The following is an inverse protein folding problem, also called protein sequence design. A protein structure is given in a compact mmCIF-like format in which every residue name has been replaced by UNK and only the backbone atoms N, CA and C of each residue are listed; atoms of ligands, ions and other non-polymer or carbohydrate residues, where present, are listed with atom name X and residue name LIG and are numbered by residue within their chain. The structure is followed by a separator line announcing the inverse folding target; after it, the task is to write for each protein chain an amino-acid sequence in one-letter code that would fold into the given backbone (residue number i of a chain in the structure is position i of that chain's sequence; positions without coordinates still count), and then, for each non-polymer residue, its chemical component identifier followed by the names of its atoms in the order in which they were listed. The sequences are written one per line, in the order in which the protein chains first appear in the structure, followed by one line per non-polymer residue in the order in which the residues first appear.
data_IF_212627323082
#
_entry.id   IF_212627323082
#
_cell.length_a   1.000
_cell.length_b   1.000
_cell.length_c   1.000
_cell.angle_alpha   90.00
_cell.angle_beta   90.00
_cell.angle_gamma   90.00
#
_symmetry.space_group_name_H-M   'P 1'
#
loop_
_entity.id
_entity.type
_entity.pdbx_description
1 polymer ?
#
# COMPACT_ATOMS: atom_id res chain seq x y z
N UNK A 1 11.77 -12.68 -5.22
CA UNK A 1 11.26 -13.49 -4.30
C UNK A 1 10.72 -14.78 -5.01
N UNK A 2 10.60 -15.81 -4.40
CA UNK A 2 10.03 -16.82 -5.22
C UNK A 2 8.31 -17.08 -5.97
N UNK A 3 7.78 -16.11 -5.05
CA UNK A 3 6.52 -15.85 -5.70
C UNK A 3 6.65 -15.24 -7.14
N UNK A 4 7.63 -14.09 -6.93
CA UNK A 4 7.74 -12.70 -8.48
C UNK A 4 8.30 -14.36 -9.51
N UNK A 5 9.00 -15.46 -9.20
CA UNK A 5 9.58 -16.41 -10.04
C UNK A 5 8.86 -17.38 -10.59
N UNK A 6 7.47 -17.26 -9.73
CA UNK A 6 5.99 -18.39 -9.81
C UNK A 6 5.77 -18.03 -10.62
N UNK A 7 5.42 -16.44 -10.95
CA UNK A 7 4.58 -15.76 -11.72
C UNK A 7 5.02 -15.59 -13.39
N UNK A 8 6.37 -15.32 -13.32
CA UNK A 8 7.22 -15.15 -14.42
C UNK A 8 7.45 -16.89 -15.34
N UNK A 9 6.87 -17.82 -14.42
CA UNK A 9 6.80 -19.58 -15.19
C UNK A 9 5.61 -19.14 -15.45
N UNK A 10 4.14 -18.84 -15.13
CA UNK A 10 3.09 -19.25 -15.47
C UNK A 10 2.79 -18.37 -16.94
N UNK A 11 3.58 -17.26 -17.29
CA UNK A 11 3.73 -16.57 -18.76
C UNK A 11 2.75 -15.21 -18.28
N UNK A 12 2.55 -15.26 -16.99
CA UNK A 12 1.68 -14.14 -16.56
C UNK A 12 2.20 -12.46 -17.04
N UNK A 13 1.61 -12.04 -17.99
CA UNK A 13 2.15 -10.49 -18.65
C UNK A 13 1.95 -9.39 -17.55
N UNK A 14 3.39 -8.97 -16.82
CA UNK A 14 3.39 -7.38 -16.13
C UNK A 14 2.78 -6.46 -16.80
N UNK A 15 1.40 -5.89 -16.40
CA UNK A 15 1.32 -5.07 -16.39
C UNK A 15 2.46 -3.68 -16.17
N UNK A 16 2.85 -3.03 -16.91
CA UNK A 16 3.51 -1.35 -16.48
C UNK A 16 2.88 0.27 -16.66
N UNK A 17 3.47 0.60 -16.20
CA UNK A 17 3.14 2.10 -16.22
C UNK A 17 2.51 2.79 -17.51
N UNK A 18 3.34 2.34 -17.99
CA UNK A 18 2.99 3.16 -19.57
C UNK A 18 1.98 2.43 -20.38
N UNK A 19 1.81 1.31 -20.13
CA UNK A 19 0.53 0.53 -20.55
C UNK A 19 -0.92 1.15 -19.65
N UNK A 20 -0.86 1.31 -18.68
CA UNK A 20 -2.03 1.57 -18.10
C UNK A 20 -2.37 2.83 -17.93
N UNK A 21 -1.67 3.97 -18.37
CA UNK A 21 -1.45 5.41 -18.75
C UNK A 21 -1.80 5.59 -20.27
N UNK A 22 -1.45 4.57 -20.76
CA UNK A 22 -2.30 4.57 -22.34
C UNK A 22 -3.87 3.90 -22.29
N UNK A 23 -4.26 3.26 -21.45
CA UNK A 23 -5.69 2.69 -21.22
C UNK A 23 -6.81 3.73 -20.67
N UNK A 24 -6.05 4.88 -20.29
CA UNK A 24 -6.47 5.89 -19.39
C UNK A 24 -7.75 6.99 -20.05
N UNK A 25 -7.25 6.57 -21.46
CA UNK A 25 -8.48 7.41 -22.52
C UNK A 25 -9.60 7.00 -22.50
N UNK A 26 -9.61 5.19 -22.14
CA UNK A 26 -10.79 4.48 -22.13
C UNK A 26 -11.09 4.06 -20.67
N UNK A 27 -10.44 4.84 -19.92
CA UNK A 27 -10.88 4.63 -18.03
C UNK A 27 -12.29 4.75 -18.15
N UNK A 28 -13.01 3.60 -17.20
CA UNK A 28 -14.20 3.56 -16.54
C UNK A 28 -14.12 3.57 -14.99
N UNK A 29 -14.50 4.29 -14.19
CA UNK A 29 -14.32 5.05 -12.97
C UNK A 29 -15.30 3.93 -12.21
N UNK A 30 -16.52 3.91 -12.66
CA UNK A 30 -17.56 2.91 -12.10
C UNK A 30 -17.00 1.19 -11.85
N UNK A 31 -16.63 1.14 -12.84
CA UNK A 31 -15.26 -0.06 -12.78
C UNK A 31 -14.03 0.00 -11.93
N UNK A 32 -13.79 1.35 -11.74
CA UNK A 32 -12.20 1.37 -10.87
C UNK A 32 -12.95 1.22 -9.76
N UNK A 33 -13.83 1.75 -9.01
CA UNK A 33 -14.64 1.22 -7.68
C UNK A 33 -15.06 -0.04 -7.59
N UNK A 34 -15.20 -0.77 -8.46
CA UNK A 34 -15.97 -2.01 -8.42
C UNK A 34 -14.67 -2.68 -8.14
N UNK A 35 -13.74 -2.77 -8.77
CA UNK A 35 -12.04 -3.06 -8.57
C UNK A 35 -11.95 -2.99 -6.99
N UNK A 36 -11.75 -1.29 -6.41
CA UNK A 36 -11.68 -1.24 -5.22
C UNK A 36 -12.18 -1.78 -3.66
N UNK A 37 -13.28 -1.89 -4.16
CA UNK A 37 -13.86 -2.52 -3.04
C UNK A 37 -14.42 -4.54 -3.07
N UNK A 38 -13.99 -4.63 -4.41
CA UNK A 38 -13.98 -6.43 -4.90
C UNK A 38 -12.73 -6.81 -5.01
N UNK A 39 -12.33 -7.49 -6.60
CA UNK A 39 -11.29 -8.57 -6.63
C UNK A 39 -9.72 -7.69 -6.13
N UNK A 40 -9.88 -6.42 -6.29
CA UNK A 40 -8.23 -5.50 -6.38
C UNK A 40 -7.97 -5.07 -4.79
N UNK A 41 -9.19 -5.76 -3.55
CA UNK A 41 -8.66 -5.94 -2.28
C UNK A 41 -8.57 -4.70 -2.07
N UNK A 42 -8.26 -3.25 -2.41
CA UNK A 42 -7.48 -1.98 -1.79
C UNK A 42 -8.06 -1.71 -0.78
N UNK A 43 -9.63 -1.75 -0.66
CA UNK A 43 -10.17 -1.65 0.91
C UNK A 43 -9.94 -2.29 2.34
N UNK A 44 -9.38 -3.19 2.00
CA UNK A 44 -8.60 -3.90 2.94
C UNK A 44 -7.02 -3.64 3.69
N UNK A 45 -6.73 -2.48 3.06
CA UNK A 45 -5.69 -1.50 3.74
C UNK A 45 -6.12 -0.20 3.64
N UNK A 46 -6.78 -0.07 2.48
CA UNK A 46 -7.44 1.89 2.87
C UNK A 46 -8.56 2.00 2.97
N UNK A 47 -9.03 2.93 4.00
CA UNK A 47 -10.45 3.40 4.52
C UNK A 47 -10.81 4.90 3.31
N UNK A 48 -11.60 4.04 2.82
CA UNK A 48 -12.63 5.41 1.87
C UNK A 48 -14.22 4.93 1.97
N UNK A 49 -14.65 6.60 2.00
CA UNK A 49 -16.27 6.40 2.19
C UNK A 49 -16.83 5.77 3.11
N UNK A 50 -16.05 5.54 4.34
CA UNK A 50 -16.53 4.68 5.97
C UNK A 50 -16.35 3.38 5.55
N UNK A 51 -15.88 2.58 4.53
CA UNK A 51 -15.80 1.30 4.13
C UNK A 51 -13.98 1.19 4.20
N UNK A 52 -13.76 -0.31 4.73
CA UNK A 52 -12.50 -0.68 4.92
C UNK A 52 -11.73 -0.12 6.24
N UNK A 53 -10.26 -0.10 5.77
CA UNK A 53 -9.18 -0.35 7.35
C UNK A 53 -8.46 0.56 7.35
N UNK A 54 -7.84 1.36 8.37
CA UNK A 54 -7.02 2.13 8.18
C UNK A 54 -5.16 1.92 8.57
N UNK A 55 -4.85 1.08 7.40
CA UNK A 55 -3.46 -0.15 7.19
C UNK A 55 -2.34 0.90 6.11
N UNK A 56 -3.21 1.51 4.95
CA UNK A 56 -2.31 2.46 4.04
C UNK A 56 -2.75 4.13 3.91
N UNK A 57 -2.16 4.70 3.37
CA UNK A 57 -2.48 6.15 3.54
C UNK A 57 -4.13 6.69 3.13
N UNK A 58 -4.54 7.67 3.53
CA UNK A 58 -6.07 8.04 3.05
C UNK A 58 -5.74 8.49 1.74
N UNK A 59 -6.43 7.91 0.81
CA UNK A 59 -6.31 8.36 -0.85
C UNK A 59 -7.41 9.73 -0.82
N UNK A 60 -8.58 10.04 -0.05
CA UNK A 60 -9.36 11.12 -0.16
C UNK A 60 -8.25 12.52 -0.71
N UNK A 61 -8.96 13.11 -1.65
CA UNK A 61 -8.01 14.52 -2.16
C UNK A 61 -7.17 14.02 -2.82
N UNK A 62 -6.32 12.77 -3.13
CA UNK A 62 -5.02 13.02 -3.63
C UNK A 62 -4.97 13.55 -4.95
N UNK A 63 -5.91 13.57 -5.18
CA UNK A 63 -5.45 14.56 -6.64
C UNK A 63 -5.04 15.83 -6.83
N UNK A 64 -5.06 16.28 -5.16
CA UNK A 64 -4.50 17.81 -5.09
C UNK A 64 -3.27 17.46 -4.89
N UNK A 65 -2.38 16.48 -3.69
CA UNK A 65 -1.55 15.95 -3.76
C UNK A 65 -1.01 15.47 -4.59
N UNK A 66 -0.87 14.51 -5.45
CA UNK A 66 -0.19 13.96 -6.54
C UNK A 66 -0.70 13.60 -8.09
N UNK A 67 -0.33 13.32 -9.05
CA UNK A 67 -1.00 13.20 -10.44
C UNK A 67 -1.57 11.85 -10.68
N UNK A 68 -1.95 11.56 -11.75
CA UNK A 68 -2.71 10.20 -11.96
C UNK A 68 -1.42 9.35 -12.09
N UNK A 69 -0.03 9.38 -13.15
CA UNK A 69 1.15 8.65 -12.92
C UNK A 69 1.72 8.04 -11.84
N UNK A 70 1.46 9.09 -10.86
CA UNK A 70 2.19 8.28 -9.40
C UNK A 70 1.10 7.46 -8.96
N UNK A 71 -0.45 7.58 -8.87
CA UNK A 71 -1.45 7.18 -8.50
C UNK A 71 -1.25 5.35 -9.15
N UNK A 72 -0.79 5.62 -10.72
CA UNK A 72 -0.57 4.08 -11.13
C UNK A 72 0.50 3.50 -11.13
N UNK A 73 2.16 4.52 -10.48
CA UNK A 73 3.21 3.72 -9.95
C UNK A 73 2.82 3.07 -8.57
N UNK A 74 2.23 4.16 -8.31
CA UNK A 74 1.87 3.59 -6.48
C UNK A 74 1.31 2.41 -6.41
N UNK A 75 0.40 1.56 -7.49
CA UNK A 75 -0.26 0.66 -7.37
C UNK A 75 0.68 -0.78 -8.06
N UNK A 76 1.62 -0.65 -8.91
CA UNK A 76 2.40 -1.67 -10.06
C UNK A 76 3.64 -1.50 -9.49
N UNK A 77 4.26 -0.55 -8.42
CA UNK A 77 5.36 -0.57 -8.10
C UNK A 77 5.54 0.19 -6.40
N UNK A 78 4.77 -0.55 -5.90
CA UNK A 78 4.54 -0.05 -4.39
C UNK A 78 5.88 0.03 -3.33
N UNK A 79 7.31 -0.50 -3.81
CA UNK A 79 8.61 -0.08 -3.27
C UNK A 79 9.03 1.08 -3.97
N UNK A 80 8.43 1.58 -4.92
CA UNK A 80 8.69 2.78 -5.25
C UNK A 80 9.12 4.01 -4.39
N UNK A 81 8.35 4.10 -3.59
CA UNK A 81 7.73 5.50 -2.53
C UNK A 81 6.89 4.69 -1.62
N UNK A 82 7.49 4.83 -0.54
CA UNK A 82 6.73 4.34 0.73
C UNK A 82 6.17 5.86 1.66
N UNK A 83 5.23 5.78 1.70
CA UNK A 83 4.65 6.91 2.56
C UNK A 83 4.95 7.28 3.59
N UNK A 84 6.00 8.16 4.26
CA UNK A 84 5.90 8.28 5.71
C UNK A 84 4.90 8.12 6.47
N UNK A 85 5.33 7.50 7.19
CA UNK A 85 4.16 6.87 8.56
C UNK A 85 3.71 5.46 8.28
N UNK A 86 3.88 5.13 6.87
CA UNK A 86 3.75 3.36 6.65
C UNK A 86 4.50 2.44 6.31
N UNK A 87 5.87 2.74 6.62
CA UNK A 87 6.60 1.69 6.65
C UNK A 87 6.75 0.85 7.57
N UNK A 88 6.70 0.02 7.07
CA UNK A 88 6.83 -1.32 7.86
C UNK A 88 8.25 -1.73 8.65
N UNK A 89 8.37 -1.96 9.89
CA UNK A 89 9.52 -1.86 11.14
C UNK A 89 9.10 -2.64 11.82
N UNK A 90 10.35 -4.03 11.77
CA UNK A 90 10.19 -5.01 12.95
C UNK A 90 11.15 -4.20 14.55
N UNK A 91 10.67 -4.81 15.33
CA UNK A 91 11.29 -3.69 16.55
C UNK A 91 11.60 -5.52 17.38
N UNK A 92 12.68 -5.81 18.16
CA UNK A 92 12.88 -6.62 18.97
C UNK A 92 13.47 -5.76 20.54
N UNK A 93 12.71 -5.75 21.65
CA UNK A 93 12.86 -5.72 23.09
C UNK A 93 13.32 -6.60 23.95
N UNK A 94 14.07 -5.93 24.63
CA UNK A 94 14.27 -6.39 25.90
C UNK A 94 14.00 -7.33 26.33
N UNK A 95 12.49 -8.00 26.38
CA UNK A 95 11.68 -8.62 27.03
C UNK A 95 11.75 -10.13 26.31
N UNK A 96 12.18 -9.85 25.44
CA UNK A 96 12.14 -10.88 24.38
C UNK A 96 10.56 -10.93 23.28
N UNK A 97 10.07 -9.83 23.17
CA UNK A 97 8.91 -9.60 22.08
C UNK A 97 9.82 -8.95 21.06
N UNK A 98 9.10 -9.10 19.77
CA UNK A 98 8.94 -8.87 18.73
C UNK A 98 7.52 -7.78 18.59
N UNK A 99 7.83 -7.24 17.71
CA UNK A 99 6.41 -5.81 17.03
C UNK A 99 7.05 -5.81 15.95
N UNK A 100 5.90 -6.58 14.80
CA UNK A 100 5.78 -5.99 13.05
C UNK A 100 4.89 -5.17 12.76
N UNK A 101 5.08 -3.95 12.61
CA UNK A 101 4.37 -3.01 12.36
C UNK A 101 4.53 -1.75 11.39
N UNK A 102 3.79 -0.65 11.58
CA UNK A 102 4.28 0.60 11.39
C UNK A 102 4.57 2.09 12.34
N UNK A 103 5.35 2.20 12.40
CA UNK A 103 5.54 3.39 13.60
C UNK A 103 4.83 4.81 12.84
N UNK A 104 3.94 5.15 13.97
CA UNK A 104 3.06 5.67 13.72
C UNK A 104 3.18 7.22 14.59
N UNK A 105 3.76 7.23 15.56
CA UNK A 105 4.64 8.63 16.53
C UNK A 105 5.82 7.82 17.34
N UNK A 106 6.82 8.78 16.77
CA UNK A 106 8.16 8.67 17.67
C UNK A 106 8.40 9.65 17.74
N UNK A 107 9.09 9.73 19.22
CA UNK A 107 9.39 10.79 19.87
C UNK A 107 10.78 10.37 20.94
N UNK A 108 11.26 11.44 21.55
CA UNK A 108 12.91 10.73 22.46
C UNK A 108 11.86 9.71 23.52
N UNK A 109 10.93 9.93 24.02
CA UNK A 109 10.10 9.41 25.37
C UNK A 109 9.31 8.06 24.76
N UNK A 110 8.80 8.17 23.21
CA UNK A 110 8.20 6.63 23.01
C UNK A 110 7.98 6.60 21.70
N UNK A 111 8.06 5.64 21.39
CA UNK A 111 7.82 4.57 20.16
C UNK A 111 6.20 4.32 19.76
N UNK A 112 4.94 4.57 18.98
CA UNK A 112 4.38 4.14 18.76
C UNK A 112 3.75 2.88 17.65
N UNK A 113 4.05 2.04 17.81
CA UNK A 113 3.80 0.83 16.36
C UNK A 113 2.30 0.21 16.11
N UNK A 114 1.98 0.74 15.06
CA UNK A 114 0.60 -0.14 15.17
C UNK A 114 0.56 -1.26 14.58
N UNK A 115 0.17 -2.41 14.64
CA UNK A 115 0.38 -3.79 14.39
C UNK A 115 -0.80 -3.82 13.00
N UNK A 116 -0.56 -5.16 12.20
CA UNK A 116 -1.52 -5.42 11.63
C UNK A 116 -3.01 -6.37 12.08
N UNK A 117 -2.82 -6.15 13.01
CA UNK A 117 -3.89 -6.77 13.59
C UNK A 117 -5.13 -5.50 14.69
N UNK A 118 -4.77 -4.19 14.16
CA UNK A 118 -5.05 -3.16 14.48
C UNK A 118 -5.14 -2.77 15.70
N UNK A 119 -3.71 -3.38 16.54
CA UNK A 119 -3.80 -2.63 18.27
C UNK A 119 -2.52 -1.72 18.06
N UNK A 120 -2.76 -0.45 18.31
CA UNK A 120 -1.22 0.46 18.96
C UNK A 120 -0.63 0.33 20.43
N UNK A 121 1.01 0.14 19.76
CA UNK A 121 2.07 -0.09 21.01
C UNK A 121 2.21 0.74 21.50
N UNK A 122 2.27 1.36 22.42
CA UNK A 122 3.42 2.09 22.78
C UNK A 122 4.66 1.17 23.43
N UNK A 123 6.06 1.70 22.93
CA UNK A 123 7.23 1.38 23.68
C UNK A 123 8.34 2.60 24.11
N UNK A 124 9.00 2.16 24.90
CA UNK A 124 9.88 3.13 25.58
C UNK A 124 11.09 2.74 24.73
N UNK A 125 11.38 3.99 23.91
CA UNK A 125 13.07 3.41 22.97
C UNK A 125 14.17 2.62 23.52
N UNK A 126 14.06 3.23 25.00
CA UNK A 126 15.32 2.29 25.97
C UNK A 126 15.45 0.66 25.58
N UNK A 127 14.06 0.16 25.79
CA UNK A 127 13.44 -0.53 25.58
C UNK A 127 13.74 -2.02 24.14
N UNK A 128 13.98 -1.02 23.50
CA UNK A 128 14.10 -1.18 21.38
C UNK A 128 15.48 -2.00 21.91
N UNK A 129 16.04 -2.90 21.53
CA UNK A 129 17.34 -3.74 21.62
C UNK A 129 17.41 -3.97 19.70
N UNK A 130 16.65 -4.03 18.98
CA UNK A 130 17.19 -3.98 17.29
C UNK A 130 15.96 -3.64 16.65
N UNK A 131 15.86 -2.57 15.69
CA UNK A 131 15.08 -2.06 14.81
C UNK A 131 15.62 -2.11 13.23
N UNK A 132 14.71 -2.91 12.35
CA UNK A 132 14.75 -3.22 10.88
C UNK A 132 13.85 -2.71 10.26
N UNK A 133 13.83 -1.76 9.60
CA UNK A 133 13.02 -1.00 8.84
C UNK A 133 12.71 -2.13 7.26
N UNK A 134 11.53 -2.17 6.94
CA UNK A 134 11.47 -3.07 5.84
C UNK A 134 12.08 -2.37 4.93
N UNK A 135 12.19 -2.86 3.93
CA UNK A 135 12.80 -2.71 2.16
C UNK A 135 11.53 -2.50 1.65
N UNK A 136 10.26 -3.29 1.42
CA UNK A 136 8.82 -3.65 1.05
C UNK A 136 7.85 -2.62 1.50
N UNK A 137 7.05 -2.44 0.58
CA UNK A 137 5.71 -1.71 1.12
C UNK A 137 4.84 -2.58 1.91
N UNK A 138 3.99 -2.61 2.86
CA UNK A 138 2.89 -3.58 3.02
C UNK A 138 1.86 -3.38 1.99
N UNK A 139 1.75 -2.60 0.83
CA UNK A 139 1.01 -2.73 -0.78
C UNK A 139 1.68 -3.47 -1.23
N UNK A 140 0.94 -4.54 -2.08
CA UNK A 140 1.23 -5.63 -2.65
C UNK A 140 1.34 -5.72 -3.66
N UNK A 141 2.48 -6.20 -4.22
CA UNK A 141 3.38 -5.88 -5.83
C UNK A 141 2.90 -6.77 -6.81
N UNK A 142 1.32 -8.03 -6.37
CA UNK A 142 0.89 -9.05 -7.26
C UNK A 142 -0.06 -8.08 -8.07
N UNK A 143 -0.19 -6.82 -7.31
CA UNK A 143 -1.34 -6.02 -8.45
C UNK A 143 -0.78 -5.77 -10.16
N UNK A 144 0.81 -5.93 -10.15
CA UNK A 144 1.43 -5.55 -11.56
C UNK A 144 0.73 -7.06 -12.54
N UNK A 145 0.50 -8.26 -11.69
CA UNK A 145 0.20 -9.03 -12.57
C UNK A 145 -1.38 -10.13 -12.44
N UNK A 146 -2.17 -8.85 -11.34
CA UNK A 146 -3.41 -9.54 -11.53
C UNK A 146 -4.61 -8.68 -12.10
N UNK A 147 -4.42 -7.21 -12.25
CA UNK A 147 -4.95 -6.69 -12.55
C UNK A 147 -4.25 -6.12 -14.02
N UNK A 148 -5.25 -5.80 -15.33
CA UNK A 148 -5.11 -5.47 -16.62
C UNK A 148 -4.37 -3.95 -16.77
N UNK A 149 -4.14 -3.59 -17.39
CA UNK A 149 -4.18 -2.14 -17.83
C UNK A 149 -4.99 -1.50 -17.81
N UNK A 150 -6.32 -2.03 -18.21
CA UNK A 150 -7.26 -1.09 -18.32
C UNK A 150 -7.91 -0.90 -16.41
N UNK A 151 -7.80 -1.98 -15.85
CA UNK A 151 -8.32 -2.21 -14.64
C UNK A 151 -7.43 -1.08 -14.18
N UNK A 152 -5.85 -1.27 -13.93
CA UNK A 152 -5.16 -0.07 -13.50
C UNK A 152 -5.73 1.36 -13.95
N UNK A 153 -5.67 1.82 -15.31
CA UNK A 153 -6.13 2.89 -15.48
C UNK A 153 -8.01 3.57 -15.06
N UNK A 154 -9.01 2.26 -14.58
CA UNK A 154 -9.66 2.23 -13.97
C UNK A 154 -10.51 2.62 -12.54
N UNK A 155 -9.23 2.33 -12.18
CA UNK A 155 -9.01 2.11 -10.45
C UNK A 155 -8.29 3.49 -10.20
N UNK A 156 -6.96 3.79 -11.05
CA UNK A 156 -6.55 5.03 -10.90
C UNK A 156 -7.34 6.11 -11.04
N UNK A 157 -8.36 6.64 -11.93
CA UNK A 157 -9.26 7.26 -12.53
C UNK A 157 -10.40 7.28 -11.44
N UNK A 158 -10.66 6.57 -10.57
CA UNK A 158 -11.76 6.76 -9.63
C UNK A 158 -10.88 6.93 -8.30
N UNK A 159 -9.87 6.12 -7.70
CA UNK A 159 -8.88 7.22 -6.83
C UNK A 159 -8.55 9.08 -6.96
N UNK A 160 -8.29 8.96 -8.11
CA UNK A 160 -8.78 10.54 -8.16
C UNK A 160 -9.43 11.07 -8.56
N UNK A 161 -10.51 10.95 -8.07
CA UNK A 161 -12.07 11.31 -8.06
C UNK A 161 -12.42 11.73 -6.81
N UNK A 162 -11.84 10.99 -5.94
CA UNK A 162 -12.41 11.14 -4.24
C UNK A 162 -11.85 12.77 -3.60
N UNK A 163 -12.87 12.48 -3.00
CA UNK A 163 -13.42 14.18 -2.74
C UNK A 163 -13.74 14.14 -1.28
#
# INVERSE_FOLDING_TARGET
SMYHLFLTKTGLRKTNVAAAAHAISKADPEHGKELFFGRGTCFACHKVQGRGVVLGPDLVGIHKRQDLKYVIKSILEPDAYIVEGFQQTRLKLKDGRELFGMIQEETAQMVEIFLPTGKRIVVNPDEIVKRVDAKHSGMPSSFAYTLSPQDIADLSTWIMSLK
#
